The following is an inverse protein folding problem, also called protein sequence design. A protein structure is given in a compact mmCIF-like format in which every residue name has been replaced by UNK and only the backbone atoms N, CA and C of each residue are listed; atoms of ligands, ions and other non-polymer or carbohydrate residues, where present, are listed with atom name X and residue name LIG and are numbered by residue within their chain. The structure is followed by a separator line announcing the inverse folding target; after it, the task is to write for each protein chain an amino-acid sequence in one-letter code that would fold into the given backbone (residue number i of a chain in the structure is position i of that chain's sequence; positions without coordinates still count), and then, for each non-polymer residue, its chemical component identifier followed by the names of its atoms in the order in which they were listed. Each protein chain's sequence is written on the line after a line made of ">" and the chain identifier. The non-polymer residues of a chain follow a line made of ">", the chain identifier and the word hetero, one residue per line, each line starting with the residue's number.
data_IF_329159998658
#
_entry.id   IF_329159998658
#
_cell.length_a   1.000
_cell.length_b   1.000
_cell.length_c   1.000
_cell.angle_alpha   90.00
_cell.angle_beta   90.00
_cell.angle_gamma   90.00
#
_symmetry.space_group_name_H-M   'P 1'
#
loop_
_entity.id
_entity.type
_entity.pdbx_description
1 polymer ?
#
# COMPACT_ATOMS: atom_id res chain seq x y z
N UNK A 1 -9.46 -44.11 36.73
CA UNK A 1 -9.50 -43.09 35.36
C UNK A 1 -9.53 -41.25 35.47
N UNK A 2 -8.55 -41.06 34.69
CA UNK A 2 -7.70 -40.01 35.32
C UNK A 2 -8.19 -38.94 34.52
N UNK A 3 -9.91 -37.74 34.72
CA UNK A 3 -10.18 -37.04 33.83
C UNK A 3 -8.89 -36.03 33.67
N UNK A 4 -8.43 -35.78 31.96
CA UNK A 4 -7.89 -34.60 31.70
C UNK A 4 -8.86 -33.16 31.49
N UNK A 5 -8.79 -33.07 32.68
CA UNK A 5 -9.52 -30.78 32.35
C UNK A 5 -8.28 -30.65 31.75
N UNK A 6 -8.52 -30.43 30.75
CA UNK A 6 -7.88 -29.89 29.35
C UNK A 6 -8.33 -28.33 29.56
N UNK A 7 -7.71 -27.36 30.35
CA UNK A 7 -8.11 -26.26 30.49
C UNK A 7 -7.88 -25.00 29.35
N UNK A 8 -8.64 -24.86 28.76
CA UNK A 8 -9.12 -24.03 27.58
C UNK A 8 -8.28 -22.66 26.73
N UNK A 9 -7.44 -22.18 28.14
CA UNK A 9 -6.42 -21.03 28.06
C UNK A 9 -5.33 -21.75 27.18
N UNK A 10 -5.17 -22.60 26.83
CA UNK A 10 -3.47 -22.81 26.16
C UNK A 10 -4.09 -23.18 25.00
N UNK A 11 -4.40 -22.10 24.17
CA UNK A 11 -4.62 -22.29 22.53
C UNK A 11 -3.99 -21.29 22.03
N UNK A 12 -2.41 -21.33 22.11
CA UNK A 12 -1.80 -20.35 21.09
C UNK A 12 -2.63 -20.57 19.85
N UNK A 13 -3.21 -19.65 19.13
CA UNK A 13 -4.12 -19.33 18.20
C UNK A 13 -4.16 -19.95 16.59
N UNK A 14 -4.53 -21.34 16.75
CA UNK A 14 -4.23 -22.02 15.57
C UNK A 14 -4.65 -21.17 14.15
N UNK A 15 -5.28 -19.93 14.47
CA UNK A 15 -5.73 -19.38 13.14
C UNK A 15 -4.19 -18.70 12.11
N UNK A 16 -4.36 -18.57 10.79
CA UNK A 16 -3.90 -18.50 10.32
C UNK A 16 -3.10 -16.41 10.33
N UNK A 17 -2.69 -16.05 10.44
CA UNK A 17 -2.48 -14.59 10.77
C UNK A 17 -3.25 -13.68 10.20
N UNK A 18 -3.41 -14.16 8.62
CA UNK A 18 -4.53 -13.76 7.83
C UNK A 18 -5.74 -13.54 8.57
N UNK A 19 -6.49 -14.56 9.01
CA UNK A 19 -7.59 -14.84 9.58
C UNK A 19 -7.68 -14.30 11.18
N UNK A 20 -6.32 -14.36 11.66
CA UNK A 20 -6.87 -13.54 13.13
C UNK A 20 -6.91 -12.46 12.77
N UNK A 21 -6.04 -11.37 11.82
CA UNK A 21 -6.38 -10.18 11.49
C UNK A 21 -7.75 -9.81 10.85
N UNK A 22 -8.40 -10.76 10.33
CA UNK A 22 -9.86 -10.67 9.72
C UNK A 22 -10.82 -10.40 11.00
N UNK A 23 -10.01 -11.40 12.17
CA UNK A 23 -11.37 -11.73 13.08
C UNK A 23 -11.10 -10.53 13.78
N UNK A 24 -9.98 -9.80 14.32
CA UNK A 24 -9.54 -8.12 14.85
C UNK A 24 -10.34 -7.45 13.81
N UNK A 25 -10.40 -7.30 13.27
CA UNK A 25 -11.40 -6.58 12.05
C UNK A 25 -12.53 -6.88 12.11
N UNK A 26 -13.08 -7.64 12.40
CA UNK A 26 -14.50 -8.14 12.53
C UNK A 26 -14.88 -7.75 14.09
N UNK A 27 -14.02 -8.13 15.52
CA UNK A 27 -14.30 -7.60 16.07
C UNK A 27 -14.58 -6.28 16.87
N UNK A 28 -13.66 -5.62 16.25
CA UNK A 28 -13.70 -4.02 16.08
C UNK A 28 -14.92 -3.55 15.33
N UNK A 29 -15.68 -3.77 14.12
CA UNK A 29 -16.19 -3.46 13.23
C UNK A 29 -17.84 -3.79 13.85
N UNK A 30 -17.83 -4.94 14.73
CA UNK A 30 -18.78 -5.31 15.60
C UNK A 30 -19.33 -4.75 17.17
N UNK A 31 -17.73 -3.71 17.30
CA UNK A 31 -17.56 -3.86 18.60
C UNK A 31 -18.04 -4.76 19.66
N UNK A 32 -17.37 -5.67 19.74
CA UNK A 32 -17.28 -6.60 20.37
C UNK A 32 -16.70 -6.36 21.18
N UNK A 33 -16.87 -7.68 22.72
CA UNK A 33 -15.72 -7.04 23.79
C UNK A 33 -14.39 -7.40 23.50
N UNK A 34 -13.36 -6.53 23.88
CA UNK A 34 -11.65 -6.73 23.88
C UNK A 34 -11.60 -8.00 24.43
N UNK A 35 -12.40 -8.83 25.46
CA UNK A 35 -12.00 -9.72 26.18
C UNK A 35 -11.98 -11.14 25.30
N UNK A 36 -12.91 -11.10 24.38
CA UNK A 36 -13.54 -12.10 23.24
C UNK A 36 -12.63 -12.65 22.63
N UNK A 37 -12.00 -13.75 22.73
CA UNK A 37 -10.98 -14.72 21.84
C UNK A 37 -10.85 -14.57 20.24
N UNK A 38 -10.20 -14.70 19.32
CA UNK A 38 -10.01 -14.39 18.36
C UNK A 38 -10.55 -15.36 17.60
N UNK A 39 -10.23 -16.66 17.80
CA UNK A 39 -10.68 -17.63 17.93
C UNK A 39 -12.06 -18.08 17.36
N UNK A 40 -12.99 -17.62 18.43
CA UNK A 40 -13.98 -17.92 18.48
C UNK A 40 -14.68 -16.66 17.96
N UNK A 41 -14.01 -15.69 17.60
CA UNK A 41 -14.55 -14.74 16.64
C UNK A 41 -14.79 -15.35 15.28
N UNK A 42 -13.56 -15.76 15.38
CA UNK A 42 -13.28 -16.90 13.55
C UNK A 42 -14.60 -17.33 13.19
N UNK A 43 -14.25 -18.06 14.24
CA UNK A 43 -15.28 -19.96 14.38
C UNK A 43 -17.00 -18.67 14.01
N UNK A 44 -17.45 -18.16 15.36
CA UNK A 44 -18.58 -17.03 14.93
C UNK A 44 -19.09 -17.11 14.17
N UNK A 45 -18.28 -16.06 13.27
CA UNK A 45 -18.04 -15.16 11.95
C UNK A 45 -17.94 -15.47 11.22
N UNK A 46 -17.19 -16.70 10.60
CA UNK A 46 -16.47 -17.01 9.20
C UNK A 46 -17.79 -17.05 8.04
N UNK A 47 -18.72 -17.44 8.42
CA UNK A 47 -19.86 -16.94 7.44
C UNK A 47 -20.71 -15.76 7.22
N UNK A 48 -20.38 -15.43 8.08
CA UNK A 48 -21.25 -13.88 7.88
C UNK A 48 -20.74 -12.97 7.29
N UNK A 49 -21.67 -12.09 6.76
CA UNK A 49 -21.64 -11.31 5.84
C UNK A 49 -20.48 -10.31 5.86
N UNK A 50 -20.27 -9.74 7.53
CA UNK A 50 -19.30 -8.95 7.68
C UNK A 50 -17.84 -9.58 7.98
N UNK A 51 -17.94 -10.68 7.65
CA UNK A 51 -16.63 -11.82 7.63
C UNK A 51 -15.77 -11.52 6.19
N UNK A 52 -17.35 -11.80 5.49
CA UNK A 52 -16.89 -11.48 3.95
C UNK A 52 -16.16 -10.17 3.43
N UNK A 53 -16.84 -9.34 4.24
CA UNK A 53 -16.36 -8.12 4.04
C UNK A 53 -15.36 -7.80 4.32
N UNK A 54 -14.87 -7.77 5.68
CA UNK A 54 -13.47 -7.73 6.05
C UNK A 54 -12.46 -8.55 5.31
N UNK A 55 -12.68 -9.60 5.05
CA UNK A 55 -11.67 -10.47 3.92
C UNK A 55 -11.44 -9.90 2.93
N UNK A 56 -12.85 -9.27 2.14
CA UNK A 56 -12.53 -8.85 0.64
C UNK A 56 -11.67 -7.46 1.27
N UNK A 57 -11.76 -6.49 1.77
CA UNK A 57 -11.37 -5.27 2.61
C UNK A 57 -9.74 -5.35 2.16
N UNK A 58 -9.40 -6.49 3.29
CA UNK A 58 -7.90 -6.59 3.40
C UNK A 58 -7.39 -7.11 2.21
N UNK A 59 -8.14 -8.14 1.01
CA UNK A 59 -7.53 -8.42 -0.36
C UNK A 59 -7.22 -7.18 -1.59
N UNK A 60 -8.85 -6.02 -1.18
CA UNK A 60 -8.14 -5.13 -2.02
C UNK A 60 -7.50 -3.91 -1.10
N UNK A 61 -6.79 -4.18 -0.07
CA UNK A 61 -6.26 -3.31 0.74
C UNK A 61 -4.68 -3.73 0.13
N UNK A 62 -4.54 -4.80 0.09
CA UNK A 62 -3.14 -5.27 -0.55
C UNK A 62 -2.65 -5.07 -2.03
N UNK A 63 -3.69 -5.34 -2.70
CA UNK A 63 -3.99 -4.52 -4.06
C UNK A 63 -4.06 -3.00 -4.35
N UNK A 64 -4.28 -2.63 -3.70
CA UNK A 64 -4.72 -0.72 -3.72
C UNK A 64 -2.87 -0.37 -3.06
N UNK A 65 -2.26 -0.88 -2.04
CA UNK A 65 -0.93 -0.95 -1.96
C UNK A 65 -0.20 -1.09 -3.03
N UNK A 66 -0.45 -2.54 -3.81
CA UNK A 66 0.56 -2.52 -5.02
C UNK A 66 0.44 -1.97 -6.27
N UNK A 67 -0.80 -1.40 -6.43
CA UNK A 67 -1.18 -0.66 -7.51
C UNK A 67 -0.69 0.86 -7.21
N UNK A 68 -0.82 1.12 -5.95
CA UNK A 68 -0.58 2.59 -5.02
C UNK A 68 1.28 2.63 -5.43
N UNK A 69 2.26 2.17 -5.68
CA UNK A 69 3.12 1.48 -5.54
C UNK A 69 4.15 1.57 -7.01
N UNK A 70 3.05 1.01 -8.17
CA UNK A 70 2.82 1.00 -9.21
C UNK A 70 2.88 2.66 -10.02
N UNK A 71 1.85 3.41 -9.04
CA UNK A 71 1.61 4.80 -9.47
C UNK A 71 2.40 5.45 -9.45
N UNK A 72 2.77 5.86 -8.04
CA UNK A 72 4.13 7.24 -7.47
C UNK A 72 5.05 6.88 -8.96
N UNK A 73 5.78 6.02 -9.65
CA UNK A 73 6.69 6.43 -10.81
C UNK A 73 5.65 7.24 -12.27
N UNK A 74 4.40 6.96 -12.60
CA UNK A 74 3.99 7.30 -13.26
C UNK A 74 3.41 8.94 -12.54
N UNK A 75 3.02 8.93 -11.40
CA UNK A 75 2.60 10.27 -10.52
C UNK A 75 3.76 11.13 -10.97
N UNK A 76 4.93 10.37 -10.79
CA UNK A 76 6.52 11.60 -10.65
C UNK A 76 6.70 11.81 -11.77
N UNK A 77 6.53 10.99 -13.31
CA UNK A 77 6.84 11.50 -14.49
C UNK A 77 5.97 12.29 -15.16
N UNK A 78 4.54 12.13 -14.19
CA UNK A 78 2.95 13.28 -15.02
C UNK A 78 3.67 14.45 -14.35
N UNK A 79 4.33 14.71 -13.15
CA UNK A 79 4.80 15.72 -12.38
C UNK A 79 5.76 16.68 -12.93
N UNK A 80 6.81 15.62 -13.37
CA UNK A 80 8.09 16.51 -14.58
C UNK A 80 7.63 16.80 -15.30
N UNK A 81 6.26 16.14 -15.74
CA UNK A 81 6.31 16.70 -17.35
C UNK A 81 5.55 18.69 -17.40
N UNK A 82 4.45 18.64 -16.04
CA UNK A 82 3.75 19.76 -16.06
C UNK A 82 4.88 20.50 -15.31
N UNK A 83 5.91 20.12 -14.63
CA UNK A 83 6.77 21.47 -14.24
C UNK A 83 7.83 22.02 -14.97
N UNK A 84 8.03 20.40 -16.06
CA UNK A 84 8.46 21.50 -17.55
C UNK A 84 7.95 21.96 -18.56
N UNK A 85 6.55 21.75 -18.63
CA UNK A 85 6.20 22.80 -19.19
C UNK A 85 5.20 23.90 -18.49
N UNK A 86 5.99 24.13 -17.64
CA UNK A 86 5.31 25.44 -16.53
C UNK A 86 6.75 26.38 -16.67
N UNK A 87 8.14 25.66 -16.51
CA UNK A 87 9.40 26.27 -16.75
C UNK A 87 9.44 27.05 -17.69
N UNK A 88 8.78 26.47 -19.38
CA UNK A 88 8.76 26.66 -20.26
C UNK A 88 7.98 27.95 -20.75
N UNK A 89 6.61 28.08 -19.64
CA UNK A 89 5.58 28.83 -19.68
C UNK A 89 6.33 30.28 -18.95
N UNK A 90 6.77 30.11 -18.06
CA UNK A 90 7.70 30.68 -17.06
C UNK A 90 8.81 31.69 -17.77
N UNK A 91 9.56 31.35 -19.30
CA UNK A 91 10.45 31.97 -19.73
C UNK A 91 11.83 31.70 -19.16
N UNK A 92 12.33 30.48 -18.37
CA UNK A 92 13.20 29.85 -18.57
C UNK A 92 13.88 29.53 -19.52
N UNK A 93 14.24 30.25 -20.23
CA UNK A 93 15.57 29.41 -21.74
C UNK A 93 16.63 28.57 -20.92
N UNK A 94 16.81 27.24 -21.08
CA UNK A 94 17.73 26.36 -21.04
C UNK A 94 18.90 27.07 -21.93
N UNK A 95 20.20 27.94 -21.00
CA UNK A 95 20.83 28.18 -21.47
C UNK A 95 21.43 27.63 -22.62
N UNK A 96 21.27 28.11 -23.59
CA UNK A 96 22.68 27.10 -25.34
C UNK A 96 23.88 26.79 -24.61
N UNK A 97 24.58 25.33 -24.90
CA UNK A 97 25.85 25.37 -24.73
C UNK A 97 26.64 26.01 -26.01
N UNK A 98 27.54 27.60 -25.48
CA UNK A 98 27.94 27.98 -26.54
C UNK A 98 28.88 26.58 -27.75
N UNK A 99 28.48 26.54 -29.09
CA UNK A 99 29.39 26.30 -29.48
C UNK A 99 30.41 26.79 -29.76
N UNK A 100 31.55 25.55 -29.84
CA UNK A 100 32.98 25.67 -30.31
C UNK A 100 33.22 26.71 -31.41
N UNK A 101 32.69 27.65 -32.31
CA UNK A 101 33.13 28.28 -33.75
C UNK A 101 34.69 27.75 -34.43
N UNK A 102 34.70 26.45 -34.50
CA UNK A 102 36.04 27.25 -35.42
C UNK A 102 35.69 26.42 -36.96
N UNK A 103 36.15 28.04 -37.44
CA UNK A 103 36.05 27.98 -38.92
C UNK A 103 36.97 29.54 -39.29
N UNK A 104 37.79 28.82 -40.63
CA UNK A 104 39.03 29.01 -41.07
C UNK A 104 38.67 31.14 -41.52
N UNK A 105 39.54 31.41 -41.64
CA UNK A 105 39.45 33.09 -42.51
C UNK A 105 40.85 34.04 -42.56
N UNK A 106 41.67 33.36 -43.07
CA UNK A 106 43.30 34.27 -43.10
C UNK A 106 42.61 36.34 -43.26
N UNK A 107 43.60 36.66 -43.58
CA UNK A 107 43.95 37.93 -43.93
C UNK A 107 45.17 38.43 -43.21
N UNK A 108 46.44 38.91 -43.94
CA UNK A 108 46.90 39.53 -43.82
C UNK A 108 47.29 41.19 -43.64
N UNK A 109 48.31 41.71 -42.81
CA UNK A 109 49.38 42.49 -43.57
C UNK A 109 50.55 41.77 -42.87
#
# INVERSE_FOLDING_TARGET
>A
MKTHSKSPQDRSSNLPEREQEIAERVRQSLHLSPSMPLDEVADRFRHSAVWRRERMGLAGEELRDRLWGISQPILRFLWGRVRSGWAWLRGVEPNEPSRPDGENGGKIP
#
